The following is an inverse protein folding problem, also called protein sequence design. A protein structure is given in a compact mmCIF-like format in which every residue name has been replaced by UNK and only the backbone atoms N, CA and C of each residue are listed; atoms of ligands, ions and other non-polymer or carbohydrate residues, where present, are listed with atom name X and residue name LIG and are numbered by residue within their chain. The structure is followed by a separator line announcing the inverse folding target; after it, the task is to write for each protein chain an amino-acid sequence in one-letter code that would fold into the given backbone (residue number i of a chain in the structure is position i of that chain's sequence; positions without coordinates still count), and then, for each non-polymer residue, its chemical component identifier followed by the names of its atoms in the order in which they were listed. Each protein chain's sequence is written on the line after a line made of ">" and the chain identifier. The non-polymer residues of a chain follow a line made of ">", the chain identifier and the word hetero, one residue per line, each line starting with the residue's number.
data_IF_072539625596
#
_entry.id   IF_072539625596
#
_cell.length_a   1.000
_cell.length_b   1.000
_cell.length_c   1.000
_cell.angle_alpha   90.00
_cell.angle_beta   90.00
_cell.angle_gamma   90.00
#
_symmetry.space_group_name_H-M   'P 1'
#
loop_
_entity.id
_entity.type
_entity.pdbx_description
1 polymer ?
#
# COMPACT_ATOMS: atom_id res chain seq x y z
N UNK A 1 15.10 -63.77 2.02
CA UNK A 1 14.37 -62.85 0.99
C UNK A 1 13.33 -61.93 1.60
N UNK A 2 13.43 -61.74 3.25
CA UNK A 2 12.70 -60.38 4.30
C UNK A 2 13.41 -59.50 4.25
N UNK A 3 14.72 -59.39 4.11
CA UNK A 3 15.11 -58.37 4.13
C UNK A 3 15.29 -56.84 3.06
N UNK A 4 14.97 -57.74 2.00
CA UNK A 4 15.03 -56.40 0.94
C UNK A 4 13.59 -55.93 0.60
N UNK A 5 12.73 -56.41 0.97
CA UNK A 5 11.03 -55.75 0.93
C UNK A 5 11.04 -54.71 2.14
N UNK A 6 11.82 -54.58 2.97
CA UNK A 6 11.54 -53.16 4.29
C UNK A 6 12.69 -52.13 3.32
N UNK A 7 13.45 -52.27 2.69
CA UNK A 7 14.53 -51.45 1.91
C UNK A 7 13.85 -50.40 0.60
N UNK A 8 13.06 -51.42 0.15
CA UNK A 8 11.95 -51.38 -1.00
C UNK A 8 10.43 -50.47 -0.29
N UNK A 9 10.24 -50.56 0.85
CA UNK A 9 9.00 -49.77 1.32
C UNK A 9 10.16 -48.29 1.88
N UNK A 10 11.04 -48.13 2.35
CA UNK A 10 11.83 -46.97 2.57
C UNK A 10 11.71 -46.07 1.79
N UNK A 11 12.11 -45.97 0.06
CA UNK A 11 12.62 -45.48 -0.61
C UNK A 11 11.03 -45.15 -1.61
N UNK A 12 9.88 -45.35 -1.11
CA UNK A 12 8.31 -45.07 -1.77
C UNK A 12 8.30 -44.00 -0.64
N UNK A 13 7.96 -43.80 0.40
CA UNK A 13 7.71 -43.21 1.39
C UNK A 13 8.40 -41.47 1.31
N UNK A 14 10.26 -41.73 0.81
CA UNK A 14 10.26 -40.02 0.73
C UNK A 14 10.17 -39.61 -0.22
N UNK A 15 9.42 -39.98 -1.38
CA UNK A 15 9.22 -39.51 -2.63
C UNK A 15 7.64 -38.62 -2.52
N UNK A 16 6.97 -38.40 -1.26
CA UNK A 16 5.61 -38.09 -1.09
C UNK A 16 5.41 -36.52 -0.78
N UNK A 17 6.86 -36.25 -0.75
CA UNK A 17 7.21 -34.48 0.41
C UNK A 17 7.84 -33.87 -0.65
N UNK A 18 7.51 -33.93 -1.65
CA UNK A 18 8.06 -32.91 -2.18
C UNK A 18 6.58 -31.94 -3.11
N UNK A 19 6.01 -32.16 -2.86
CA UNK A 19 4.79 -31.13 -2.84
C UNK A 19 5.05 -29.50 -2.40
N UNK A 20 5.90 -29.07 -3.22
CA UNK A 20 6.53 -27.80 -3.50
C UNK A 20 4.97 -27.32 -3.27
N UNK A 21 4.18 -26.59 -2.70
CA UNK A 21 3.48 -25.43 -2.43
C UNK A 21 4.01 -24.34 -3.65
N UNK A 22 3.96 -24.17 -4.37
CA UNK A 22 5.04 -22.54 -5.41
C UNK A 22 2.76 -22.29 -4.69
N UNK A 23 3.60 -21.46 -3.93
CA UNK A 23 2.36 -20.73 -3.22
C UNK A 23 3.19 -19.36 -4.50
N UNK A 24 2.66 -18.88 -5.78
CA UNK A 24 2.78 -17.87 -6.60
C UNK A 24 2.37 -16.67 -5.65
N UNK A 25 3.28 -16.05 -4.75
CA UNK A 25 3.27 -14.83 -4.24
C UNK A 25 2.34 -14.11 -5.31
N UNK A 26 1.35 -13.40 -5.35
CA UNK A 26 1.23 -12.34 -6.36
C UNK A 26 1.63 -11.97 -6.13
N UNK A 27 2.85 -11.19 -6.98
CA UNK A 27 3.82 -10.14 -6.55
C UNK A 27 3.54 -9.40 -7.97
N UNK A 28 2.42 -8.18 -6.98
CA UNK A 28 2.03 -6.73 -7.92
C UNK A 28 3.09 -6.07 -8.42
N UNK A 29 3.12 -6.41 -9.95
CA UNK A 29 3.91 -5.70 -10.82
C UNK A 29 4.06 -3.70 -10.65
N UNK A 30 4.31 -3.46 -9.60
CA UNK A 30 4.33 -1.54 -9.26
C UNK A 30 4.40 -0.87 -10.49
N UNK A 31 4.91 -0.82 -11.46
CA UNK A 31 4.91 -0.57 -12.97
C UNK A 31 3.94 -0.59 -13.63
N UNK A 32 3.05 -1.33 -13.72
CA UNK A 32 1.77 -2.00 -14.49
C UNK A 32 0.93 -1.17 -13.78
N UNK A 33 1.01 -1.22 -12.35
CA UNK A 33 0.24 -0.90 -11.63
C UNK A 33 -0.20 0.97 -10.99
N UNK A 34 1.46 0.98 -11.41
CA UNK A 34 1.04 3.14 -11.69
C UNK A 34 0.68 2.96 -13.56
N UNK A 35 0.88 2.60 -14.23
CA UNK A 35 0.58 2.90 -15.38
C UNK A 35 -0.36 2.62 -15.74
N UNK A 36 -1.39 1.42 -15.03
CA UNK A 36 -3.10 1.55 -15.15
C UNK A 36 -3.70 2.48 -14.61
N UNK A 37 -3.29 3.30 -12.93
CA UNK A 37 -3.56 3.98 -12.75
C UNK A 37 -3.53 5.11 -13.33
N UNK A 38 -2.41 5.81 -13.88
CA UNK A 38 -2.46 7.07 -14.82
C UNK A 38 -3.29 7.31 -15.66
N UNK A 39 -3.36 6.03 -16.50
CA UNK A 39 -4.20 5.80 -17.18
C UNK A 39 -5.87 5.80 -17.06
N UNK A 40 -5.99 5.29 -16.12
CA UNK A 40 -7.31 5.28 -15.66
C UNK A 40 -8.03 6.85 -15.32
N UNK A 41 -6.70 7.43 -14.73
CA UNK A 41 -7.07 8.95 -13.98
C UNK A 41 -7.23 9.62 -14.77
N UNK A 42 -5.90 9.90 -15.97
CA UNK A 42 -6.14 10.12 -17.59
C UNK A 42 -7.08 10.87 -18.09
N UNK A 43 -7.71 9.52 -18.02
CA UNK A 43 -9.15 9.65 -19.01
C UNK A 43 -10.31 10.16 -18.41
N UNK A 44 -10.94 9.49 -16.87
CA UNK A 44 -11.93 9.53 -15.99
C UNK A 44 -11.93 11.37 -15.41
N UNK A 45 -10.68 12.42 -15.18
CA UNK A 45 -10.77 13.41 -15.22
C UNK A 45 -10.54 14.23 -16.83
N UNK A 46 -10.51 13.66 -17.97
CA UNK A 46 -10.12 14.24 -19.33
C UNK A 46 -9.19 15.16 -18.84
N UNK A 47 -7.79 14.65 -18.70
CA UNK A 47 -6.63 14.95 -18.66
C UNK A 47 -5.75 15.16 -19.95
N UNK A 48 -5.67 16.77 -20.50
CA UNK A 48 -4.22 16.07 -21.92
C UNK A 48 -3.14 15.70 -21.58
N UNK A 49 -2.64 15.70 -22.23
CA UNK A 49 -1.38 14.81 -22.47
C UNK A 49 -0.28 15.61 -21.51
N UNK A 50 -0.10 17.20 -21.97
CA UNK A 50 0.60 17.89 -21.34
C UNK A 50 -0.15 18.53 -19.78
N UNK A 51 -1.16 18.29 -19.02
CA UNK A 51 -1.76 18.45 -17.94
C UNK A 51 -1.57 17.33 -17.17
N UNK A 52 -1.42 15.85 -17.86
CA UNK A 52 -0.82 14.59 -17.15
C UNK A 52 0.33 14.72 -16.79
N UNK A 53 1.53 15.14 -17.81
CA UNK A 53 2.83 15.13 -17.57
C UNK A 53 3.21 15.95 -16.56
N UNK A 54 2.44 16.97 -16.07
CA UNK A 54 2.97 18.51 -14.66
C UNK A 54 2.02 17.68 -13.74
N UNK A 55 0.39 16.93 -13.87
CA UNK A 55 0.07 16.48 -12.47
C UNK A 55 0.69 15.05 -11.95
N UNK A 56 0.82 13.96 -12.80
CA UNK A 56 1.45 12.46 -12.15
C UNK A 56 2.60 13.11 -10.86
N UNK A 57 3.90 13.48 -11.77
CA UNK A 57 5.20 13.94 -11.15
C UNK A 57 4.38 14.45 -9.34
N UNK A 58 3.76 15.47 -9.63
CA UNK A 58 3.45 16.23 -8.14
C UNK A 58 2.62 15.06 -7.16
N UNK A 59 1.72 14.12 -7.90
CA UNK A 59 1.21 13.52 -7.34
C UNK A 59 1.44 12.26 -6.62
N UNK A 60 3.08 11.80 -7.48
CA UNK A 60 3.70 10.50 -6.77
C UNK A 60 4.52 11.22 -5.78
N UNK A 61 4.91 12.41 -5.93
CA UNK A 61 5.40 13.11 -5.01
C UNK A 61 5.22 13.23 -3.52
N UNK A 62 3.48 13.95 -3.52
CA UNK A 62 2.49 13.73 -2.36
C UNK A 62 2.76 12.61 -1.76
N UNK A 63 2.32 11.25 -2.90
CA UNK A 63 2.14 9.93 -2.26
C UNK A 63 3.35 9.55 -1.41
N UNK A 64 4.66 9.63 -2.24
CA UNK A 64 5.53 9.57 -1.57
C UNK A 64 6.28 10.59 0.01
N UNK A 65 5.61 11.54 0.27
CA UNK A 65 5.73 12.46 1.28
C UNK A 65 5.28 11.76 2.78
N UNK A 66 3.59 11.04 1.93
CA UNK A 66 2.64 10.76 2.89
C UNK A 66 3.29 9.32 3.53
N UNK A 67 3.84 8.90 2.39
CA UNK A 67 4.21 7.34 2.80
C UNK A 67 5.28 7.52 3.96
N UNK A 68 6.45 8.40 3.92
CA UNK A 68 6.95 8.63 4.90
C UNK A 68 7.04 9.11 6.00
N UNK A 69 5.57 9.84 6.00
CA UNK A 69 5.60 10.28 7.25
C UNK A 69 5.07 9.15 7.82
N UNK A 70 3.93 8.59 7.15
CA UNK A 70 3.42 7.29 7.80
C UNK A 70 4.83 6.21 8.40
N UNK A 71 5.46 6.26 7.64
CA UNK A 71 6.53 5.33 8.28
C UNK A 71 7.10 5.81 9.62
N UNK A 72 7.29 7.37 9.51
CA UNK A 72 8.48 7.96 10.39
C UNK A 72 7.29 7.68 11.84
N UNK A 73 5.78 7.94 11.46
CA UNK A 73 5.01 7.86 12.82
C UNK A 73 5.15 6.25 13.44
N UNK A 74 4.66 5.16 12.34
CA UNK A 74 4.77 3.99 13.00
C UNK A 74 5.88 3.56 13.84
N UNK A 75 7.25 3.97 12.89
CA UNK A 75 8.40 3.84 13.75
C UNK A 75 8.54 4.41 15.51
N UNK A 76 8.12 5.52 15.48
CA UNK A 76 8.25 6.22 16.61
C UNK A 76 6.65 5.81 17.52
N UNK A 77 5.43 4.91 17.24
CA UNK A 77 4.90 4.45 18.08
C UNK A 77 5.23 3.24 18.33
N UNK A 78 6.12 2.81 17.54
CA UNK A 78 6.63 1.27 17.99
C UNK A 78 8.05 1.36 18.84
N UNK A 79 8.82 2.46 18.65
CA UNK A 79 9.77 3.25 19.33
C UNK A 79 8.99 3.38 21.03
N UNK A 80 7.91 4.28 21.22
CA UNK A 80 7.79 4.08 22.44
C UNK A 80 6.79 3.18 22.86
N UNK A 81 6.09 2.29 22.54
CA UNK A 81 5.43 1.19 22.77
C UNK A 81 6.58 0.27 23.36
N UNK A 82 8.13 -0.02 23.35
CA UNK A 82 9.31 -0.45 23.43
C UNK A 82 9.88 0.01 24.49
N UNK A 83 10.03 1.14 24.88
CA UNK A 83 11.08 1.69 25.37
C UNK A 83 10.47 2.56 26.85
N UNK A 84 9.36 3.05 26.51
CA UNK A 84 8.67 3.90 27.83
C UNK A 84 8.09 2.77 28.99
N UNK A 85 8.68 1.58 29.04
CA UNK A 85 8.09 1.13 30.05
C UNK A 85 8.56 1.35 31.64
N UNK A 86 7.52 1.83 31.74
CA UNK A 86 7.41 2.76 33.33
C UNK A 86 6.91 4.11 33.56
N UNK A 87 6.08 4.21 32.34
CA UNK A 87 4.88 5.27 32.54
C UNK A 87 3.75 4.13 33.15
N UNK A 88 2.69 5.13 33.40
CA UNK A 88 1.77 4.51 33.43
C UNK A 88 0.46 4.38 32.69
N UNK A 89 0.04 2.77 31.94
CA UNK A 89 -0.67 2.58 30.43
C UNK A 89 -0.96 3.89 30.25
N UNK A 90 -2.19 3.86 30.99
CA UNK A 90 -2.93 6.00 30.61
C UNK A 90 -2.25 6.56 29.93
N UNK A 91 -1.11 7.17 30.90
CA UNK A 91 -0.07 7.89 30.01
C UNK A 91 0.10 8.00 28.54
N UNK A 92 1.00 6.58 28.17
CA UNK A 92 1.51 5.89 27.29
C UNK A 92 0.44 6.15 26.23
N UNK A 93 -1.15 5.75 26.27
CA UNK A 93 -1.90 6.02 25.72
C UNK A 93 -2.36 7.06 25.40
N UNK A 94 -2.81 8.27 26.17
CA UNK A 94 -2.71 9.80 25.91
C UNK A 94 -1.81 10.03 24.99
N UNK A 95 -0.57 9.61 25.05
CA UNK A 95 0.86 9.98 23.74
C UNK A 95 0.74 9.30 22.78
N UNK A 96 -0.01 8.40 22.29
CA UNK A 96 -0.08 7.82 21.57
C UNK A 96 -1.20 8.34 20.78
N UNK A 97 -2.43 8.88 21.08
CA UNK A 97 -3.37 9.44 20.62
C UNK A 97 -3.13 10.81 20.38
N UNK A 98 -2.27 11.44 20.93
CA UNK A 98 -1.54 12.79 20.52
C UNK A 98 -0.99 12.79 18.96
N UNK A 99 -0.03 11.47 18.70
CA UNK A 99 0.75 11.26 18.19
C UNK A 99 -0.19 10.94 16.87
N UNK A 100 -0.80 10.46 16.99
CA UNK A 100 -2.31 9.82 16.11
C UNK A 100 -2.70 11.34 15.71
N UNK A 101 -2.78 12.34 16.13
CA UNK A 101 -3.45 13.53 15.94
C UNK A 101 -2.74 13.93 15.09
N UNK A 102 -1.19 14.84 15.29
CA UNK A 102 -0.13 14.88 15.40
C UNK A 102 -0.18 14.49 13.73
N UNK A 103 0.25 13.34 13.53
CA UNK A 103 0.42 13.03 12.03
C UNK A 103 -1.24 13.11 11.32
N UNK A 104 -2.06 13.40 11.44
CA UNK A 104 -3.40 13.36 10.67
C UNK A 104 -3.35 15.44 10.31
N UNK A 105 -2.60 15.88 11.39
CA UNK A 105 -2.65 17.35 10.61
C UNK A 105 -1.30 17.45 9.72
N UNK A 106 -0.45 16.96 10.15
CA UNK A 106 0.66 16.76 9.25
C UNK A 106 -0.06 16.48 7.76
N UNK A 107 -0.76 15.14 7.47
CA UNK A 107 -1.16 14.99 6.31
C UNK A 107 -2.09 15.86 5.80
N UNK A 108 -2.82 16.63 6.70
CA UNK A 108 -3.56 17.73 5.86
C UNK A 108 -2.86 19.20 5.49
N UNK A 109 -1.54 19.52 6.07
CA UNK A 109 -0.89 20.56 5.75
C UNK A 109 -0.18 19.72 4.23
N UNK A 110 0.21 18.86 4.27
CA UNK A 110 0.47 18.56 2.73
C UNK A 110 -0.47 18.78 2.08
N UNK A 111 -1.75 17.47 2.53
CA UNK A 111 -2.74 18.28 1.19
C UNK A 111 -2.94 19.53 0.70
N UNK A 112 -3.04 20.68 1.65
CA UNK A 112 -3.39 21.82 1.41
C UNK A 112 -2.45 22.15 0.45
N UNK A 113 -0.94 21.97 0.93
CA UNK A 113 0.08 22.72 -0.03
C UNK A 113 0.09 22.15 -1.51
N UNK A 114 0.03 20.47 -1.53
CA UNK A 114 -0.28 20.15 -3.01
C UNK A 114 -1.31 20.50 -3.60
N UNK A 115 -2.61 20.85 -3.08
CA UNK A 115 -3.73 21.63 -3.56
C UNK A 115 -3.41 22.69 -4.43
N UNK A 116 -2.47 23.30 -4.05
CA UNK A 116 -2.01 25.01 -4.01
C UNK A 116 -0.88 24.89 -5.25
N UNK A 117 -0.33 23.58 -4.89
CA UNK A 117 0.43 23.25 -6.68
C UNK A 117 -0.04 22.37 -7.67
N UNK A 118 -1.27 21.44 -7.61
CA UNK A 118 -2.32 21.27 -8.33
C UNK A 118 -3.45 22.35 -9.19
N UNK A 119 -3.43 22.89 -8.61
CA UNK A 119 -4.37 24.23 -9.00
C UNK A 119 -3.39 25.00 -10.03
N UNK A 120 -2.14 25.21 -9.89
CA UNK A 120 -0.92 25.65 -11.07
C UNK A 120 -1.58 25.30 -12.33
N UNK A 121 -1.53 23.46 -12.33
CA UNK A 121 -1.48 22.92 -13.62
C UNK A 121 -3.42 22.34 -13.98
N UNK A 122 -4.32 22.03 -12.98
CA UNK A 122 -5.65 21.95 -13.36
C UNK A 122 -6.27 22.63 -12.96
N UNK A 123 -7.58 22.38 -13.84
CA UNK A 123 -8.97 23.04 -13.20
C UNK A 123 -9.49 22.94 -12.07
N UNK A 124 -10.08 23.20 -11.21
CA UNK A 124 -10.54 22.98 -9.70
C UNK A 124 -10.95 21.81 -9.95
N UNK A 125 -12.24 21.76 -11.71
CA UNK A 125 -12.80 20.56 -11.93
C UNK A 125 -12.10 19.43 -12.00
N UNK A 126 -11.10 19.40 -13.58
CA UNK A 126 -10.02 18.18 -13.44
C UNK A 126 -9.33 17.71 -11.91
N UNK A 127 -9.02 18.32 -11.14
CA UNK A 127 -8.17 18.19 -9.53
C UNK A 127 -9.15 17.38 -9.56
N UNK A 128 -10.53 17.88 -9.21
CA UNK A 128 -11.48 17.00 -8.31
C UNK A 128 -11.78 16.29 -9.09
N UNK A 129 -11.66 15.64 -10.38
CA UNK A 129 -12.15 14.68 -10.50
C UNK A 129 -11.03 13.87 -10.78
N UNK A 130 -9.75 13.97 -11.05
CA UNK A 130 -8.31 13.35 -10.49
C UNK A 130 -8.48 13.01 -9.36
N UNK A 131 -8.48 13.20 -8.37
CA UNK A 131 -8.28 13.15 -6.77
C UNK A 131 -9.51 11.93 -6.60
N UNK A 132 -10.66 12.61 -7.19
CA UNK A 132 -11.74 11.13 -7.29
C UNK A 132 -11.26 9.80 -7.76
N UNK A 133 -10.82 10.04 -9.09
CA UNK A 133 -10.58 8.58 -9.72
C UNK A 133 -9.53 8.17 -9.21
N UNK A 134 -8.32 8.37 -8.30
CA UNK A 134 -7.34 7.93 -8.16
C UNK A 134 -7.55 6.67 -6.97
N UNK A 135 -8.51 7.67 -6.21
CA UNK A 135 -9.69 7.33 -4.63
C UNK A 135 -9.99 6.17 -5.29
N UNK A 136 -11.04 6.19 -6.50
CA UNK A 136 -12.18 4.92 -7.17
C UNK A 136 -11.20 3.70 -7.64
N UNK A 137 -10.09 4.32 -8.19
CA UNK A 137 -9.24 3.11 -8.79
C UNK A 137 -8.33 2.34 -7.66
N UNK A 138 -7.95 2.92 -6.86
CA UNK A 138 -7.57 2.24 -5.53
C UNK A 138 -8.44 1.12 -4.38
N UNK A 139 -9.56 1.23 -4.50
CA UNK A 139 -10.73 1.16 -3.71
C UNK A 139 -10.94 -0.58 -5.11
N UNK A 140 -11.03 -0.10 -6.38
CA UNK A 140 -10.86 -1.30 -6.69
C UNK A 140 -10.01 -2.37 -6.58
N UNK A 141 -8.72 -1.83 -6.96
CA UNK A 141 -7.62 -2.87 -6.49
C UNK A 141 -7.45 -3.51 -5.72
N UNK A 142 -8.37 -2.53 -4.43
CA UNK A 142 -8.48 -3.34 -3.23
C UNK A 142 -9.19 -4.68 -3.09
N UNK A 143 -10.74 -4.63 -3.83
CA UNK A 143 -11.28 -5.34 -3.77
C UNK A 143 -10.69 -6.65 -4.79
N UNK A 144 -10.54 -6.22 -5.82
CA UNK A 144 -9.89 -7.23 -6.31
C UNK A 144 -9.09 -8.18 -6.24
N UNK A 145 -8.15 -7.50 -4.91
CA UNK A 145 -6.95 -8.11 -4.54
C UNK A 145 -7.17 -9.67 -3.55
N UNK A 146 -8.18 -8.91 -2.94
CA UNK A 146 -9.15 -9.46 -1.71
C UNK A 146 -9.37 -10.74 -2.59
N UNK A 147 -10.81 -10.55 -3.59
CA UNK A 147 -11.41 -11.71 -4.20
C UNK A 147 -10.69 -12.74 -5.17
N UNK A 148 -9.46 -12.40 -5.25
CA UNK A 148 -7.85 -13.00 -5.49
C UNK A 148 -7.59 -14.01 -4.51
N UNK A 149 -7.21 -13.19 -3.54
CA UNK A 149 -7.27 -14.10 -1.86
C UNK A 149 -7.58 -15.16 -1.54
N UNK A 150 -9.35 -15.01 -2.06
CA UNK A 150 -10.11 -15.38 -1.28
C UNK A 150 -10.46 -17.25 -2.48
N UNK A 151 -9.96 -16.76 -3.68
CA UNK A 151 -10.26 -17.99 -4.75
C UNK A 151 -9.26 -19.09 -4.54
N UNK A 152 -7.86 -18.87 -3.46
CA UNK A 152 -6.98 -19.76 -3.21
C UNK A 152 -6.89 -20.75 -2.15
N UNK A 153 -8.06 -20.40 -1.25
CA UNK A 153 -8.21 -21.19 -0.21
C UNK A 153 -9.77 -22.42 -0.50
#
# INVERSE_FOLDING_TARGET
>A
MRKNIILLCSALILNLFTLSVSGQEVQMNIEEFEARMMEYVKTAAGLTQEEADKYFPLSQELQRKLLELNRSHRERVEYMQKNEVGLADEELFRQLLEKDVEVRQQQAALDILYNEKFLKVLSPEKLYNARRAERTFMMRELVNFREQGQQKE
#
